data_IF_614637801380
#
_entry.id   IF_614637801380
#
_cell.length_a   1.000
_cell.length_b   1.000
_cell.length_c   1.000
_cell.angle_alpha   90.00
_cell.angle_beta   90.00
_cell.angle_gamma   90.00
#
_symmetry.space_group_name_H-M   'P 1'
#
loop_
_entity.id
_entity.type
_entity.pdbx_description
1 polymer ?
#
# COMPACT_ATOMS: atom_id res chain seq x y z
N UNK A 1 -11.34 -28.55 29.10
CA UNK A 1 -11.39 -27.21 28.63
C UNK A 1 -11.62 -28.04 27.19
N UNK A 2 -13.12 -27.33 26.37
CA UNK A 2 -13.71 -27.80 25.47
C UNK A 2 -12.58 -27.06 24.13
N UNK A 3 -12.04 -25.77 24.24
CA UNK A 3 -11.02 -25.45 22.85
C UNK A 3 -9.68 -26.56 22.69
N UNK A 4 -9.09 -26.85 23.99
CA UNK A 4 -7.91 -27.55 23.89
C UNK A 4 -7.57 -28.03 23.11
N UNK A 5 -8.10 -28.91 21.75
CA UNK A 5 -7.59 -29.58 21.02
C UNK A 5 -7.84 -28.73 19.53
N UNK A 6 -8.79 -27.70 19.62
CA UNK A 6 -9.31 -27.08 18.34
C UNK A 6 -8.25 -25.49 18.45
N UNK A 7 -7.63 -25.38 19.35
CA UNK A 7 -7.12 -23.81 19.00
C UNK A 7 -5.91 -24.18 18.63
N UNK A 8 -5.51 -23.70 17.93
CA UNK A 8 -3.80 -23.32 17.55
C UNK A 8 -3.12 -22.34 17.97
N UNK A 9 -2.43 -22.30 18.53
CA UNK A 9 -1.44 -21.43 18.39
C UNK A 9 -0.89 -20.80 17.33
N UNK A 10 -1.00 -19.63 16.62
CA UNK A 10 -0.62 -18.76 15.70
C UNK A 10 1.02 -18.44 16.17
N UNK A 11 1.67 -18.64 15.37
CA UNK A 11 3.53 -18.85 15.18
C UNK A 11 3.19 -17.17 15.29
N UNK A 12 4.10 -17.14 15.99
CA UNK A 12 4.66 -15.56 15.91
C UNK A 12 5.24 -14.80 14.29
N UNK A 13 5.76 -15.67 13.36
CA UNK A 13 6.08 -15.50 12.18
C UNK A 13 4.61 -14.61 11.39
N UNK A 14 3.74 -15.13 11.66
CA UNK A 14 2.13 -14.34 11.33
C UNK A 14 1.76 -13.31 11.95
N UNK A 15 2.24 -12.90 13.14
CA UNK A 15 2.24 -11.83 14.44
C UNK A 15 2.58 -11.62 15.13
N UNK A 16 4.30 -10.85 14.52
CA UNK A 16 5.44 -11.05 15.86
C UNK A 16 5.34 -9.50 16.07
N UNK A 17 5.12 -9.31 17.15
CA UNK A 17 4.38 -8.62 18.53
C UNK A 17 6.27 -7.95 18.33
N UNK A 18 6.59 -6.54 18.02
CA UNK A 18 7.57 -6.10 18.26
C UNK A 18 8.65 -5.89 19.57
N UNK A 19 7.56 -5.42 20.68
CA UNK A 19 8.10 -5.91 22.17
C UNK A 19 9.35 -6.73 21.92
N UNK A 20 9.11 -8.55 21.49
CA UNK A 20 10.16 -10.02 21.58
C UNK A 20 11.46 -9.72 21.45
N UNK A 21 11.57 -8.46 20.10
CA UNK A 21 13.16 -8.29 20.14
C UNK A 21 13.85 -8.04 20.98
N UNK A 22 13.48 -7.31 22.24
CA UNK A 22 14.32 -7.12 23.49
C UNK A 22 13.69 -7.92 25.00
N UNK A 23 11.90 -8.62 24.98
CA UNK A 23 11.19 -9.39 25.89
C UNK A 23 12.31 -10.96 26.12
N UNK A 24 12.28 -11.19 24.57
CA UNK A 24 12.33 -12.81 24.14
C UNK A 24 13.44 -13.14 22.76
N UNK A 25 14.73 -12.00 22.93
CA UNK A 25 15.60 -12.16 21.66
C UNK A 25 16.15 -13.02 21.07
N UNK A 26 16.21 -14.52 21.72
CA UNK A 26 16.56 -15.75 21.10
C UNK A 26 15.31 -16.74 20.81
N UNK A 27 14.31 -16.06 20.98
CA UNK A 27 13.21 -16.75 20.32
C UNK A 27 12.38 -16.22 19.08
N UNK A 28 12.84 -15.21 18.88
CA UNK A 28 12.40 -14.44 17.57
C UNK A 28 13.38 -14.28 16.52
N UNK A 29 13.24 -14.40 15.18
CA UNK A 29 13.69 -14.29 14.16
C UNK A 29 13.42 -13.32 13.27
N UNK A 30 13.82 -12.20 12.85
CA UNK A 30 13.04 -10.86 12.62
C UNK A 30 12.69 -10.87 11.06
N UNK A 31 13.89 -12.02 10.43
CA UNK A 31 13.68 -11.91 8.55
C UNK A 31 12.78 -13.01 8.32
N UNK A 32 12.10 -13.91 9.05
CA UNK A 32 10.93 -15.26 9.25
C UNK A 32 9.95 -14.65 9.72
N UNK A 33 10.13 -13.29 10.39
CA UNK A 33 8.51 -12.78 10.05
C UNK A 33 8.16 -12.03 8.96
N UNK A 34 6.53 -12.71 8.85
CA UNK A 34 5.49 -12.00 7.95
C UNK A 34 4.68 -10.82 8.18
N UNK A 35 4.70 -10.69 9.39
CA UNK A 35 3.86 -9.76 9.74
C UNK A 35 4.08 -9.27 11.05
N UNK A 36 4.22 -7.91 11.07
CA UNK A 36 4.90 -7.09 12.48
C UNK A 36 3.78 -6.42 12.76
N UNK A 37 3.69 -6.60 14.33
CA UNK A 37 3.04 -5.54 14.90
C UNK A 37 3.79 -4.52 15.68
N UNK A 38 3.67 -3.52 15.35
CA UNK A 38 4.29 -2.30 16.49
C UNK A 38 3.09 -1.94 17.68
N UNK A 39 3.08 -2.99 18.82
CA UNK A 39 2.35 -3.24 19.88
C UNK A 39 2.75 -2.15 20.95
N UNK A 40 3.60 -1.68 21.41
CA UNK A 40 4.61 -1.29 22.12
C UNK A 40 4.55 0.44 21.71
N UNK A 41 4.64 1.57 22.79
CA UNK A 41 4.24 2.96 23.08
C UNK A 41 5.55 3.63 21.93
N UNK A 42 5.37 4.11 21.03
CA UNK A 42 6.20 5.35 20.49
C UNK A 42 6.72 4.10 19.29
N UNK A 43 5.88 3.32 18.93
CA UNK A 43 6.76 2.07 18.15
C UNK A 43 6.26 2.26 16.54
N UNK A 44 4.82 3.03 16.38
CA UNK A 44 4.30 3.00 15.47
C UNK A 44 4.63 3.95 14.60
N UNK A 45 4.78 3.32 13.19
CA UNK A 45 6.09 4.03 12.43
C UNK A 45 5.78 5.10 12.20
N UNK A 46 4.31 5.32 11.68
CA UNK A 46 3.84 7.14 11.24
C UNK A 46 3.81 8.37 12.61
N UNK A 47 4.31 7.85 14.06
CA UNK A 47 4.90 8.73 14.79
C UNK A 47 5.53 8.54 15.47
N UNK A 48 6.78 7.65 14.75
CA UNK A 48 8.55 7.53 15.50
C UNK A 48 8.90 8.73 15.89
N UNK A 49 9.69 8.55 17.06
CA UNK A 49 10.18 9.72 17.32
C UNK A 49 11.96 8.95 17.61
N UNK A 50 11.96 8.14 18.39
CA UNK A 50 12.94 6.94 18.79
C UNK A 50 13.12 7.60 20.25
N UNK A 51 12.48 8.43 20.44
CA UNK A 51 12.84 8.75 22.20
C UNK A 51 12.49 8.06 23.27
N UNK A 52 11.33 6.67 23.10
CA UNK A 52 10.61 6.26 23.78
C UNK A 52 11.34 4.81 24.32
N UNK A 53 10.67 4.23 25.61
CA UNK A 53 11.36 3.02 25.52
C UNK A 53 12.08 1.98 24.77
N UNK A 54 13.32 1.50 24.68
CA UNK A 54 13.30 0.61 23.76
C UNK A 54 13.50 1.00 22.12
N UNK A 55 13.46 2.58 21.46
CA UNK A 55 12.71 2.71 20.41
C UNK A 55 14.13 3.45 19.78
N UNK A 56 15.24 3.45 20.47
CA UNK A 56 16.81 3.73 19.73
C UNK A 56 17.43 2.02 19.38
N UNK A 57 16.81 1.49 19.41
CA UNK A 57 17.48 0.17 18.71
C UNK A 57 17.15 -0.59 17.06
N UNK A 58 18.21 -0.45 16.32
CA UNK A 58 18.92 -0.69 15.35
C UNK A 58 17.50 -1.84 14.67
N UNK A 59 17.15 -2.87 15.07
CA UNK A 59 16.15 -3.47 14.89
C UNK A 59 14.78 -2.38 13.81
N UNK A 60 14.36 -1.85 15.35
CA UNK A 60 13.42 -0.94 15.47
C UNK A 60 13.31 0.01 14.22
N UNK A 61 14.67 0.54 14.17
CA UNK A 61 15.02 1.84 12.94
C UNK A 61 14.55 0.95 11.38
N UNK A 62 14.92 -0.07 11.80
CA UNK A 62 14.93 -0.46 10.05
C UNK A 62 13.44 -1.26 9.68
N UNK A 63 12.87 -1.89 10.51
CA UNK A 63 11.51 -1.93 10.47
C UNK A 63 10.42 -0.63 10.49
N UNK A 64 10.82 0.43 10.69
CA UNK A 64 10.31 1.94 10.93
C UNK A 64 10.55 2.15 9.52
N UNK A 65 11.95 2.33 8.96
CA UNK A 65 12.18 2.33 7.57
C UNK A 65 11.93 1.52 6.36
N UNK A 66 11.41 0.07 6.56
CA UNK A 66 10.76 -0.97 5.88
C UNK A 66 9.56 -0.40 5.85
N UNK A 67 8.57 0.31 6.48
CA UNK A 67 7.04 0.43 6.79
C UNK A 67 7.04 1.93 5.65
N UNK A 68 7.92 2.95 6.06
CA UNK A 68 8.10 4.26 5.18
C UNK A 68 8.52 3.91 4.05
N UNK A 69 9.24 3.20 3.37
CA UNK A 69 9.67 2.42 1.92
C UNK A 69 8.50 2.06 1.24
N UNK A 70 7.49 1.23 1.82
CA UNK A 70 6.48 0.74 1.53
C UNK A 70 5.46 1.78 0.99
N UNK A 71 4.98 2.46 2.16
CA UNK A 71 4.18 3.73 2.68
C UNK A 71 4.24 4.81 0.87
N UNK A 72 5.75 4.89 0.80
CA UNK A 72 6.04 6.13 0.10
C UNK A 72 6.25 5.56 -1.65
N UNK A 73 6.16 4.34 -1.69
CA UNK A 73 6.01 3.43 -2.74
C UNK A 73 4.48 4.22 -3.78
N UNK A 74 5.35 4.24 -5.09
CA UNK A 74 4.40 5.24 -6.44
C UNK A 74 3.39 3.96 -6.17
N UNK A 75 3.72 2.79 -6.67
CA UNK A 75 2.53 2.07 -7.12
C UNK A 75 1.21 2.08 -6.00
N UNK A 76 1.64 2.28 -4.91
CA UNK A 76 0.19 2.54 -3.94
C UNK A 76 -0.03 3.91 -3.72
N UNK A 77 -0.10 4.59 -4.38
CA UNK A 77 -1.00 5.95 -4.88
C UNK A 77 -2.04 5.89 -5.38
N UNK A 78 -2.76 6.32 -4.91
CA UNK A 78 -4.75 6.52 -4.97
C UNK A 78 -4.50 6.79 -6.73
N UNK A 79 -4.40 6.38 -7.84
CA UNK A 79 -4.26 6.77 -9.31
C UNK A 79 -5.95 6.51 -9.23
N UNK A 80 -6.51 8.13 -9.37
CA UNK A 80 -7.75 8.55 -10.13
C UNK A 80 -7.74 8.28 -11.50
N UNK A 81 -7.54 7.00 -12.35
CA UNK A 81 -7.60 6.82 -13.26
C UNK A 81 -9.45 5.83 -13.48
N UNK A 82 -9.86 6.17 -12.42
CA UNK A 82 -11.31 6.12 -12.89
C UNK A 82 -12.01 6.87 -14.08
N UNK A 83 -12.30 6.73 -15.07
CA UNK A 83 -12.88 8.21 -15.78
C UNK A 83 -14.00 8.72 -15.03
N UNK A 84 -13.32 10.70 -14.95
CA UNK A 84 -14.77 11.28 -14.42
C UNK A 84 -15.87 11.31 -15.00
N UNK A 85 -15.88 10.95 -15.96
CA UNK A 85 -17.56 11.12 -17.03
C UNK A 85 -17.03 9.94 -17.84
N UNK A 86 -17.90 9.15 -18.15
CA UNK A 86 -18.47 8.19 -18.95
C UNK A 86 -19.52 9.22 -20.00
N UNK A 87 -19.63 8.84 -21.37
CA UNK A 87 -20.51 9.49 -22.03
C UNK A 87 -20.38 8.44 -23.44
N UNK A 88 -21.42 8.33 -24.07
CA UNK A 88 -22.12 7.34 -24.66
C UNK A 88 -23.13 7.89 -25.99
N UNK A 89 -22.78 7.57 -27.49
CA UNK A 89 -22.83 8.31 -28.51
C UNK A 89 -23.11 6.97 -29.32
N UNK A 90 -23.80 7.19 -30.58
CA UNK A 90 -24.35 6.34 -31.79
C UNK A 90 -22.56 6.01 -32.26
N UNK A 91 -21.54 6.55 -31.91
CA UNK A 91 -20.09 6.40 -32.07
C UNK A 91 -19.29 5.63 -31.33
N UNK A 92 -19.96 5.76 -30.18
CA UNK A 92 -18.74 4.57 -29.43
C UNK A 92 -18.86 5.17 -28.01
N UNK A 93 -17.72 4.87 -27.06
CA UNK A 93 -17.53 5.17 -25.34
C UNK A 93 -16.69 6.15 -25.53
N UNK A 94 -16.63 7.16 -24.65
CA UNK A 94 -15.82 8.58 -24.50
C UNK A 94 -15.28 8.42 -23.07
N UNK A 95 -14.40 8.26 -22.30
CA UNK A 95 -13.84 8.61 -21.06
C UNK A 95 -13.07 9.66 -21.01
N UNK A 96 -13.43 10.44 -20.32
CA UNK A 96 -12.57 12.00 -19.77
C UNK A 96 -12.02 11.86 -18.35
N UNK A 97 -10.73 11.81 -18.59
CA UNK A 97 -9.49 11.18 -17.54
C UNK A 97 -9.63 13.00 -16.92
N UNK A 98 -9.31 13.19 -15.84
CA UNK A 98 -8.58 14.63 -15.22
C UNK A 98 -7.68 14.39 -14.53
N UNK A 99 -6.23 14.94 -15.46
CA UNK A 99 -4.83 14.59 -14.85
C UNK A 99 -4.82 16.09 -13.91
N UNK A 100 -4.44 16.17 -12.96
CA UNK A 100 -4.08 17.89 -12.09
C UNK A 100 -3.11 18.11 -12.79
N UNK A 101 -3.51 18.98 -13.82
CA UNK A 101 -3.28 20.16 -14.81
C UNK A 101 -3.47 19.64 -16.26
N UNK A 102 -4.11 18.89 -16.34
CA UNK A 102 -4.71 19.12 -17.89
C UNK A 102 -5.76 18.04 -18.37
N UNK A 103 -6.94 18.26 -18.84
CA UNK A 103 -7.93 17.29 -19.35
C UNK A 103 -7.06 16.84 -20.42
N UNK A 104 -7.56 15.78 -21.01
CA UNK A 104 -6.82 14.45 -21.85
C UNK A 104 -8.65 14.07 -21.92
N UNK A 105 -9.02 13.98 -23.51
CA UNK A 105 -10.06 13.11 -23.58
C UNK A 105 -9.47 11.67 -24.86
N UNK A 106 -9.76 10.52 -24.34
CA UNK A 106 -9.45 9.21 -24.56
C UNK A 106 -10.87 8.51 -25.19
N UNK A 107 -10.65 7.94 -26.48
CA UNK A 107 -11.04 6.87 -27.26
C UNK A 107 -11.45 5.44 -26.19
N UNK A 108 -12.16 4.88 -25.78
CA UNK A 108 -12.09 3.91 -25.05
C UNK A 108 -12.25 2.92 -25.91
N UNK A 109 -13.29 2.90 -26.77
CA UNK A 109 -13.86 1.88 -27.60
C UNK A 109 -14.46 2.88 -28.68
N UNK A 110 -14.56 2.49 -29.79
CA UNK A 110 -15.05 2.65 -31.72
C UNK A 110 -16.20 1.41 -31.37
N UNK A 111 -17.18 1.96 -32.01
CA UNK A 111 -18.34 0.87 -32.19
C UNK A 111 -18.19 -0.58 -33.31
N UNK A 112 -17.18 -0.14 -34.07
CA UNK A 112 -16.55 -1.16 -35.30
C UNK A 112 -15.18 -2.14 -33.72
N UNK A 113 -15.32 -2.31 -32.79
CA UNK A 113 -14.54 -3.06 -31.52
C UNK A 113 -12.70 -2.88 -31.76
N UNK A 114 -12.30 -2.02 -32.57
CA UNK A 114 -10.89 -1.76 -32.49
C UNK A 114 -10.50 -0.85 -31.57
N UNK A 115 -9.81 -1.47 -31.01
CA UNK A 115 -8.87 -0.17 -29.67
C UNK A 115 -7.57 0.67 -30.65
N UNK A 116 -8.53 1.80 -30.36
CA UNK A 116 -7.50 2.96 -30.81
C UNK A 116 -6.88 3.55 -30.19
N UNK A 117 -6.04 3.31 -29.95
CA UNK A 117 -4.71 3.81 -29.01
C UNK A 117 -4.00 4.57 -29.93
N UNK A 118 -4.84 6.13 -30.29
CA UNK A 118 -4.27 7.22 -30.46
C UNK A 118 -4.02 8.05 -29.42
N UNK A 119 -2.75 8.81 -29.07
CA UNK A 119 -2.57 9.84 -28.61
C UNK A 119 -2.40 10.85 -29.48
N UNK A 120 -3.52 11.69 -29.23
CA UNK A 120 -3.31 12.76 -30.21
C UNK A 120 -3.50 14.24 -28.92
N UNK A 121 -1.90 15.26 -28.71
CA UNK A 121 -1.91 15.96 -27.95
C UNK A 121 -2.85 17.25 -28.88
N UNK A 122 -4.12 17.81 -28.17
CA UNK A 122 -4.36 18.72 -29.27
C UNK A 122 -3.39 19.90 -28.54
N UNK A 123 -3.44 20.46 -30.34
CA UNK A 123 -2.45 21.84 -30.50
C UNK A 123 -2.90 22.89 -29.78
N UNK A 124 -2.57 23.55 -28.96
CA UNK A 124 -2.70 24.59 -28.55
C UNK A 124 -3.76 25.48 -29.03
N UNK A 125 -4.66 26.23 -28.95
CA UNK A 125 -5.08 27.42 -29.54
C UNK A 125 -5.71 29.05 -28.43
#
# INVERSE_FOLDING_TARGET
MFFKDKCKRLPYVYNMLVNMLWRHPDKVELTKAKVVHYCADGAKPWRYTGKEDQMGRDEIKVLVNMWWDIYNEPSLDYNSHSPKNISYNNNGVYATYGLDGGESREVVTSADGRNLTTISPLSAA
#
